data_IF_572871113035
#
_entry.id   IF_572871113035
#
_cell.length_a   1.000
_cell.length_b   1.000
_cell.length_c   1.000
_cell.angle_alpha   90.00
_cell.angle_beta   90.00
_cell.angle_gamma   90.00
#
_symmetry.space_group_name_H-M   'P 1'
#
loop_
_entity.id
_entity.type
_entity.pdbx_description
1 polymer ?
#
# COMPACT_ATOMS: atom_id res chain seq x y z
N UNK A 1 4.41 2.94 12.91
CA UNK A 1 6.10 1.98 12.61
C UNK A 1 5.87 2.62 10.91
N UNK A 2 6.63 2.30 10.42
CA UNK A 2 6.82 2.03 8.37
C UNK A 2 6.75 0.78 8.22
N UNK A 3 5.48 0.31 7.25
CA UNK A 3 5.44 -0.53 6.61
C UNK A 3 6.41 -0.44 5.41
N UNK A 4 7.65 -0.85 5.25
CA UNK A 4 8.15 -0.19 4.50
C UNK A 4 8.41 -1.15 3.14
N UNK A 5 8.12 -0.74 1.56
CA UNK A 5 7.74 -1.58 0.41
C UNK A 5 6.40 -1.66 0.11
N UNK A 6 5.58 -1.42 1.32
CA UNK A 6 3.81 -0.97 0.84
C UNK A 6 3.90 0.62 0.89
N UNK A 7 3.45 0.80 -0.83
CA UNK A 7 3.10 2.23 -1.07
C UNK A 7 1.60 2.63 -1.30
N UNK A 8 1.11 3.64 -0.55
CA UNK A 8 0.04 4.02 -0.09
C UNK A 8 -0.55 5.23 -1.26
N UNK A 9 -0.82 4.64 -2.71
CA UNK A 9 -0.84 6.08 -3.35
C UNK A 9 -1.79 6.89 -3.57
N UNK A 10 -2.18 8.25 -3.58
CA UNK A 10 -2.87 8.95 -3.57
C UNK A 10 -3.48 8.69 -2.45
N UNK A 11 -3.48 8.07 -1.37
CA UNK A 11 -4.25 7.85 0.08
C UNK A 11 -5.53 6.72 -0.23
N UNK A 12 -5.22 5.28 -0.59
CA UNK A 12 -5.53 4.29 -0.74
C UNK A 12 -6.73 4.28 0.44
N UNK A 13 -5.69 4.10 1.90
CA UNK A 13 -6.11 4.76 3.25
C UNK A 13 -5.91 5.55 3.68
N UNK A 14 -6.24 6.41 5.05
CA UNK A 14 -5.42 7.51 5.12
C UNK A 14 -3.81 7.49 5.57
N UNK A 15 -2.90 8.34 5.55
CA UNK A 15 -1.74 8.00 5.97
C UNK A 15 -1.62 7.67 7.54
N UNK A 16 -2.12 8.02 8.21
CA UNK A 16 -2.38 8.19 9.68
C UNK A 16 -2.70 7.00 9.98
N UNK A 17 -3.69 6.31 9.51
CA UNK A 17 -4.57 5.19 9.67
C UNK A 17 -3.48 3.78 9.14
N UNK A 18 -2.61 4.19 8.46
CA UNK A 18 -1.58 3.06 7.91
C UNK A 18 -0.37 3.16 8.68
N UNK A 19 -0.36 4.22 9.88
CA UNK A 19 1.38 4.35 10.33
C UNK A 19 0.66 3.68 11.59
N UNK A 20 -0.55 3.95 12.40
CA UNK A 20 -0.59 3.97 13.80
C UNK A 20 -1.59 2.93 13.96
N UNK A 21 -2.87 2.74 13.07
CA UNK A 21 -3.75 2.10 13.52
C UNK A 21 -4.01 0.91 12.72
N UNK A 22 -3.83 0.21 11.76
CA UNK A 22 -3.61 -0.43 10.94
C UNK A 22 -3.07 -1.27 11.55
N UNK A 23 -1.65 -1.67 12.01
CA UNK A 23 -1.49 -3.11 12.95
C UNK A 23 -2.29 -3.37 14.01
N UNK A 24 -3.20 -2.99 14.79
CA UNK A 24 -4.28 -3.66 15.85
C UNK A 24 -5.71 -3.34 15.24
N UNK A 25 -5.39 -3.29 13.97
CA UNK A 25 -6.81 -3.49 13.38
C UNK A 25 -7.06 -5.20 12.34
N UNK A 26 -5.38 -5.34 11.74
CA UNK A 26 -5.21 -6.69 11.56
C UNK A 26 -5.09 -7.74 12.54
N UNK A 27 -5.66 -7.24 13.49
CA UNK A 27 -4.98 -8.64 14.81
C UNK A 27 -6.11 -10.16 14.84
N UNK A 28 -7.48 -9.18 14.48
CA UNK A 28 -8.52 -10.45 14.03
C UNK A 28 -8.51 -11.19 13.15
N UNK A 29 -7.63 -11.03 12.22
CA UNK A 29 -7.07 -11.32 10.96
C UNK A 29 -6.55 -12.47 11.49
N UNK A 30 -5.41 -11.75 11.94
CA UNK A 30 -4.11 -12.49 12.48
C UNK A 30 -4.08 -13.35 13.24
N UNK A 31 -5.24 -13.40 14.43
CA UNK A 31 -5.23 -14.94 15.14
C UNK A 31 -5.73 -16.23 14.67
N UNK A 32 -6.61 -15.92 14.01
CA UNK A 32 -6.84 -18.18 13.16
C UNK A 32 -5.43 -18.35 12.36
N UNK A 33 -4.87 -17.35 11.80
CA UNK A 33 -3.44 -17.79 11.06
C UNK A 33 -2.39 -18.46 12.39
N UNK A 34 -2.54 -17.70 13.12
CA UNK A 34 -1.16 -17.98 14.15
C UNK A 34 -1.63 -19.38 15.37
N UNK A 35 -3.31 -19.18 15.59
CA UNK A 35 -3.18 -20.42 16.18
C UNK A 35 -3.50 -21.99 15.38
N UNK A 36 -3.78 -21.59 13.76
CA UNK A 36 -3.38 -22.79 13.40
C UNK A 36 -2.13 -23.12 12.91
N UNK A 37 -1.52 -22.05 12.94
CA UNK A 37 0.15 -22.67 12.75
C UNK A 37 0.57 -23.15 14.23
N UNK A 38 0.13 -22.72 14.98
CA UNK A 38 0.65 -23.32 16.40
C UNK A 38 0.34 -24.75 16.03
N UNK A 39 -0.82 -24.94 16.37
CA UNK A 39 -1.48 -26.00 15.97
C UNK A 39 -0.77 -27.64 14.83
N UNK A 40 -0.41 -26.48 14.07
CA UNK A 40 0.31 -27.45 13.19
C UNK A 40 1.80 -27.59 13.29
N UNK A 41 2.61 -26.50 14.18
CA UNK A 41 4.05 -26.87 14.99
C UNK A 41 3.79 -28.12 16.16
N UNK A 42 2.70 -27.92 17.11
CA UNK A 42 2.27 -28.95 17.78
C UNK A 42 2.24 -30.62 17.68
N UNK A 43 1.72 -30.43 16.59
CA UNK A 43 1.43 -31.88 15.68
C UNK A 43 2.09 -32.11 15.43
N UNK A 44 3.18 -31.84 14.62
CA UNK A 44 4.60 -31.94 14.32
C UNK A 44 5.91 -31.66 15.39
N UNK A 45 6.01 -31.84 16.24
CA UNK A 45 6.47 -31.50 17.76
C UNK A 45 6.16 -33.17 18.01
N UNK A 46 4.85 -33.60 18.73
CA UNK A 46 4.67 -35.09 18.96
C UNK A 46 4.51 -36.37 17.82
N UNK A 47 4.34 -36.19 16.70
CA UNK A 47 4.93 -36.81 15.56
C UNK A 47 6.16 -37.36 15.50
N UNK A 48 7.13 -36.19 15.84
CA UNK A 48 8.45 -36.55 15.79
C UNK A 48 9.28 -37.34 17.20
N UNK A 49 8.46 -36.84 17.88
CA UNK A 49 8.66 -37.60 19.31
C UNK A 49 8.16 -39.49 19.17
N UNK A 50 7.54 -39.81 18.40
CA UNK A 50 7.06 -40.60 18.11
C UNK A 50 7.72 -41.83 17.02
N UNK A 51 9.17 -40.93 16.29
CA UNK A 51 10.19 -41.17 15.87
C UNK A 51 9.38 -41.38 14.56
N UNK A 52 8.25 -40.59 13.97
CA UNK A 52 8.01 -40.54 12.65
C UNK A 52 8.58 -40.10 11.98
N UNK A 53 8.73 -39.87 10.65
CA UNK A 53 8.89 -38.83 9.65
C UNK A 53 7.25 -37.76 9.12
N UNK A 54 8.13 -36.35 9.50
CA UNK A 54 6.79 -35.81 9.56
C UNK A 54 7.00 -34.27 8.48
N UNK A 55 6.12 -34.24 8.01
CA UNK A 55 6.18 -32.92 6.90
C UNK A 55 5.69 -32.18 7.24
N UNK A 56 6.76 -30.60 6.75
CA UNK A 56 6.31 -29.34 7.63
C UNK A 56 4.41 -29.36 7.05
N UNK A 57 3.64 -29.27 8.01
CA UNK A 57 1.95 -28.73 8.21
C UNK A 57 1.97 -26.96 7.63
N UNK A 58 0.92 -26.84 8.62
CA UNK A 58 0.53 -25.27 7.96
C UNK A 58 1.38 -24.13 8.62
N UNK A 59 1.80 -22.87 7.64
CA UNK A 59 2.57 -21.58 8.06
C UNK A 59 1.49 -20.76 7.76
N UNK A 60 1.09 -19.82 8.49
CA UNK A 60 0.89 -18.78 7.86
C UNK A 60 1.45 -17.94 6.83
N UNK A 61 0.59 -17.65 6.21
CA UNK A 61 1.19 -16.71 4.60
C UNK A 61 2.40 -15.55 5.16
N UNK A 62 2.51 -15.01 5.98
CA UNK A 62 3.84 -13.84 6.20
C UNK A 62 4.73 -14.74 6.66
N UNK A 63 4.91 -16.00 7.00
CA UNK A 63 5.94 -16.90 6.97
C UNK A 63 6.27 -17.67 6.05
N UNK A 64 5.52 -17.95 5.40
CA UNK A 64 5.70 -18.49 3.86
C UNK A 64 6.37 -17.36 2.76
N UNK A 65 5.97 -16.63 3.29
CA UNK A 65 6.60 -14.96 2.11
C UNK A 65 7.99 -14.87 2.83
N UNK A 66 8.39 -15.20 4.19
CA UNK A 66 9.68 -15.31 4.62
C UNK A 66 10.49 -16.51 4.06
N UNK A 67 9.70 -17.69 4.20
CA UNK A 67 10.71 -18.42 3.58
C UNK A 67 10.75 -18.71 2.47
N UNK A 68 10.09 -18.00 1.31
CA UNK A 68 10.24 -17.92 -0.70
C UNK A 68 11.12 -16.69 -0.86
N UNK A 69 11.66 -16.03 0.32
CA UNK A 69 12.42 -15.14 -0.23
C UNK A 69 13.82 -15.40 -0.51
N UNK A 70 14.20 -15.95 -0.23
CA UNK A 70 15.78 -16.82 -0.92
C UNK A 70 15.43 -17.19 -2.35
N UNK A 71 14.40 -17.93 -2.80
CA UNK A 71 14.24 -18.69 -3.85
C UNK A 71 13.51 -17.39 -5.01
N UNK A 72 13.35 -16.61 -4.40
CA UNK A 72 12.63 -15.29 -5.21
C UNK A 72 13.41 -14.56 -5.56
N UNK A 73 14.76 -14.12 -4.83
CA UNK A 73 16.07 -13.30 -5.12
C UNK A 73 16.91 -14.17 -6.54
N UNK A 74 16.59 -15.23 -6.20
CA UNK A 74 17.65 -16.38 -7.25
C UNK A 74 16.85 -16.60 -8.41
N UNK A 75 15.33 -16.45 -8.38
CA UNK A 75 14.64 -16.40 -9.51
C UNK A 75 14.77 -15.36 -10.47
N UNK A 76 14.58 -14.11 -9.33
CA UNK A 76 14.92 -12.87 -10.08
C UNK A 76 16.23 -12.57 -10.74
N UNK A 77 17.84 -12.72 -10.21
CA UNK A 77 18.77 -12.94 -10.76
C UNK A 77 18.80 -13.76 -11.71
N UNK A 78 17.81 -14.56 -11.86
CA UNK A 78 18.23 -15.90 -13.06
C UNK A 78 17.01 -15.19 -13.98
N UNK A 79 16.17 -14.42 -13.79
CA UNK A 79 15.53 -13.65 -15.24
C UNK A 79 16.17 -12.92 -15.79
N UNK A 80 16.69 -11.79 -14.71
CA UNK A 80 17.51 -10.50 -15.18
C UNK A 80 18.42 -10.65 -16.32
N UNK A 81 19.02 -12.03 -16.23
CA UNK A 81 19.92 -12.54 -17.38
C UNK A 81 19.50 -13.51 -18.87
N UNK A 82 17.82 -13.81 -18.54
CA UNK A 82 17.25 -13.80 -20.03
C UNK A 82 16.78 -12.49 -20.26
N UNK A 83 17.24 -13.05 -21.95
CA UNK A 83 16.59 -11.86 -23.27
C UNK A 83 15.47 -13.03 -23.81
N UNK A 84 14.82 -13.82 -23.96
CA UNK A 84 13.79 -14.24 -24.96
C UNK A 84 12.44 -13.96 -24.37
N UNK A 85 11.92 -13.06 -24.34
CA UNK A 85 10.34 -12.50 -23.68
C UNK A 85 9.53 -13.51 -23.21
N UNK A 86 9.13 -15.10 -24.01
CA UNK A 86 7.93 -15.97 -23.91
C UNK A 86 9.19 -16.61 -22.57
N UNK A 87 10.55 -16.95 -22.25
CA UNK A 87 10.85 -17.19 -21.52
C UNK A 87 10.60 -16.32 -20.39
N UNK A 88 11.16 -15.38 -20.31
CA UNK A 88 11.40 -13.70 -18.79
C UNK A 88 9.50 -14.31 -18.65
N UNK A 89 8.81 -14.16 -19.26
CA UNK A 89 7.52 -14.32 -18.93
C UNK A 89 7.21 -15.49 -18.06
N UNK A 90 7.26 -16.78 -18.50
CA UNK A 90 7.30 -17.47 -18.23
C UNK A 90 8.31 -17.98 -16.73
N UNK A 91 9.34 -17.16 -16.54
CA UNK A 91 10.45 -17.07 -15.08
C UNK A 91 9.32 -16.26 -14.53
N UNK A 92 9.07 -15.15 -14.60
CA UNK A 92 7.99 -14.22 -14.01
C UNK A 92 6.69 -15.15 -13.45
N UNK A 93 6.01 -15.49 -14.26
CA UNK A 93 4.96 -16.71 -13.70
C UNK A 93 5.38 -17.64 -12.64
N UNK A 94 6.40 -18.01 -12.40
CA UNK A 94 7.06 -19.48 -12.05
C UNK A 94 7.35 -18.67 -10.29
N UNK A 95 7.69 -17.36 -10.64
CA UNK A 95 8.97 -16.54 -9.14
C UNK A 95 7.07 -15.96 -8.93
N UNK A 96 5.96 -15.44 -9.06
CA UNK A 96 4.77 -15.64 -8.78
C UNK A 96 4.19 -16.49 -8.25
N UNK A 97 3.87 -18.06 -8.66
CA UNK A 97 2.99 -18.99 -8.29
C UNK A 97 3.14 -19.22 -7.07
N UNK A 98 4.64 -19.48 -6.38
CA UNK A 98 4.32 -19.70 -5.03
C UNK A 98 3.81 -18.48 -3.99
N UNK A 99 4.13 -17.37 -3.92
CA UNK A 99 3.72 -16.16 -3.85
C UNK A 99 2.26 -15.97 -3.51
N UNK A 100 1.47 -16.48 -5.08
CA UNK A 100 0.05 -16.65 -4.73
C UNK A 100 -0.77 -17.22 -4.44
N UNK A 101 0.00 -18.57 -4.07
CA UNK A 101 -0.05 -19.63 -3.50
C UNK A 101 -0.25 -19.34 -1.44
N UNK A 102 0.57 -18.95 -1.32
CA UNK A 102 0.47 -18.41 0.11
C UNK A 102 -0.65 -17.48 0.14
N UNK A 103 -1.04 -16.85 -0.76
CA UNK A 103 -2.04 -15.88 -0.32
C UNK A 103 -3.53 -16.59 -0.72
N UNK A 104 -3.47 -17.71 -1.04
CA UNK A 104 -4.90 -18.45 -1.29
C UNK A 104 -5.00 -18.41 -2.44
N UNK A 105 -4.57 -17.74 -3.54
CA UNK A 105 -4.85 -17.63 -5.06
C UNK A 105 -4.04 -18.77 -5.74
N UNK A 106 -5.02 -19.99 -7.15
CA UNK A 106 -4.26 -20.36 -7.69
C UNK A 106 -4.25 -19.67 -9.43
N UNK A 107 -3.03 -20.17 -9.96
CA UNK A 107 -2.91 -19.34 -11.62
C UNK A 107 -3.61 -20.62 -12.43
N UNK A 108 -4.88 -19.85 -13.13
CA UNK A 108 -5.50 -20.93 -13.78
C UNK A 108 -5.89 -20.07 -15.13
N UNK A 109 -4.77 -19.72 -16.05
CA UNK A 109 -4.54 -18.70 -17.37
C UNK A 109 -5.47 -19.04 -18.14
N UNK A 110 -6.25 -17.71 -18.56
CA UNK A 110 -6.92 -17.71 -19.79
C UNK A 110 -7.67 -16.42 -20.32
N UNK A 111 -8.37 -16.96 -21.30
CA UNK A 111 -8.72 -15.40 -21.50
C UNK A 111 -10.40 -14.88 -21.16
N UNK A 112 -9.97 -13.43 -20.59
CA UNK A 112 -11.58 -13.16 -20.71
C UNK A 112 -12.20 -12.35 -21.57
N UNK A 113 -13.41 -13.00 -22.29
CA UNK A 113 -13.94 -11.57 -23.67
C UNK A 113 -14.70 -10.33 -22.74
N UNK A 114 -14.16 -9.44 -23.28
CA UNK A 114 -14.72 -8.35 -22.76
C UNK A 114 -15.96 -8.08 -23.17
N UNK A 115 -16.25 -6.98 -22.69
CA UNK A 115 -17.89 -6.43 -23.62
C UNK A 115 -18.01 -6.06 -25.42
N UNK A 116 -16.48 -5.51 -25.74
CA UNK A 116 -16.54 -4.94 -26.98
C UNK A 116 -15.52 -6.01 -27.97
N UNK A 117 -16.03 -7.48 -27.12
CA UNK A 117 -15.34 -9.07 -27.77
C UNK A 117 -13.44 -8.93 -28.02
N UNK A 118 -12.94 -8.36 -27.39
CA UNK A 118 -11.65 -8.27 -27.13
C UNK A 118 -10.93 -9.03 -26.10
N UNK A 119 -10.09 -10.06 -26.58
CA UNK A 119 -9.92 -11.13 -25.16
C UNK A 119 -8.36 -10.66 -24.55
N UNK A 120 -9.20 -10.23 -23.59
CA UNK A 120 -7.90 -9.86 -22.15
C UNK A 120 -7.73 -11.50 -21.61
N UNK A 121 -6.37 -11.61 -21.70
CA UNK A 121 -5.29 -12.33 -20.91
C UNK A 121 -5.35 -12.19 -19.67
N UNK A 122 -6.22 -12.76 -18.61
CA UNK A 122 -6.00 -12.71 -17.12
C UNK A 122 -5.34 -14.66 -16.59
N UNK A 123 -4.33 -14.28 -15.82
CA UNK A 123 -3.91 -15.47 -14.72
C UNK A 123 -5.04 -15.89 -13.66
N UNK A 124 -5.75 -15.15 -13.28
CA UNK A 124 -7.30 -15.83 -12.75
C UNK A 124 -8.39 -15.13 -12.61
N UNK A 125 -9.15 -15.97 -12.76
CA UNK A 125 -10.60 -14.69 -11.89
C UNK A 125 -10.98 -15.29 -11.04
N UNK A 126 -11.71 -14.42 -10.42
CA UNK A 126 -12.67 -15.12 -9.03
C UNK A 126 -13.63 -14.25 -9.15
N UNK A 127 -15.11 -15.29 -9.15
CA UNK A 127 -16.58 -14.14 -8.94
C UNK A 127 -16.75 -14.47 -7.46
N UNK A 128 -17.75 -13.52 -7.39
CA UNK A 128 -18.85 -13.22 -6.39
C UNK A 128 -19.48 -14.54 -6.28
N UNK A 129 -20.52 -14.42 -4.99
CA UNK A 129 -21.13 -15.51 -4.70
C UNK A 129 -22.60 -15.76 -5.64
N UNK A 130 -22.95 -14.42 -5.96
CA UNK A 130 -24.08 -14.01 -7.16
C UNK A 130 -23.26 -15.16 -8.72
N UNK A 131 -22.32 -15.18 -9.02
CA UNK A 131 -21.47 -15.59 -10.05
C UNK A 131 -20.67 -14.43 -11.27
N UNK A 132 -21.10 -12.71 -10.22
CA UNK A 132 -20.59 -11.65 -10.94
C UNK A 132 -18.88 -11.75 -10.96
N UNK A 133 -18.23 -11.10 -11.87
CA UNK A 133 -16.78 -11.02 -11.76
C UNK A 133 -16.29 -10.29 -10.60
N UNK A 134 -15.67 -10.37 -9.57
CA UNK A 134 -15.17 -10.11 -8.01
C UNK A 134 -13.78 -9.78 -8.32
N UNK A 135 -12.75 -10.23 -8.82
CA UNK A 135 -11.29 -10.37 -8.40
C UNK A 135 -10.42 -10.98 -10.04
N UNK A 136 -9.94 -10.29 -11.07
CA UNK A 136 -9.09 -10.27 -11.96
C UNK A 136 -7.25 -9.93 -11.86
N UNK A 137 -6.79 -11.40 -11.30
CA UNK A 137 -5.18 -11.07 -11.78
C UNK A 137 -4.73 -11.22 -13.01
N UNK A 138 -3.77 -10.18 -13.65
CA UNK A 138 -3.51 -10.05 -14.70
C UNK A 138 -1.76 -9.36 -14.71
N UNK A 139 -1.29 -9.44 -15.80
CA UNK A 139 0.40 -9.69 -16.06
C UNK A 139 0.56 -8.11 -16.37
N UNK A 140 1.37 -7.76 -15.76
CA UNK A 140 2.41 -6.83 -16.33
C UNK A 140 3.85 -6.94 -16.86
N UNK A 141 4.02 -7.07 -17.97
CA UNK A 141 5.67 -7.59 -18.45
C UNK A 141 6.43 -6.85 -18.59
N UNK A 142 7.65 -5.83 -18.47
CA UNK A 142 8.86 -5.42 -19.09
C UNK A 142 9.63 -6.51 -19.89
N UNK A 143 9.69 -5.90 -20.86
CA UNK A 143 10.66 -6.47 -21.81
C UNK A 143 11.74 -6.35 -22.06
N UNK A 144 12.61 -5.50 -21.30
CA UNK A 144 14.29 -4.77 -21.01
C UNK A 144 14.37 -5.00 -19.11
N UNK A 145 14.42 -3.66 -18.09
CA UNK A 145 15.09 -4.06 -17.39
C UNK A 145 14.25 -4.38 -16.53
N UNK A 146 13.06 -4.43 -16.64
CA UNK A 146 12.17 -4.40 -15.24
C UNK A 146 11.72 -3.59 -14.27
N UNK A 147 12.10 -2.45 -14.65
CA UNK A 147 12.12 -1.37 -13.83
C UNK A 147 10.76 -0.31 -14.30
N UNK A 148 10.14 -0.35 -15.19
CA UNK A 148 8.81 0.31 -15.42
C UNK A 148 7.90 0.24 -14.35
N UNK A 149 7.15 1.04 -14.22
CA UNK A 149 6.04 0.87 -13.68
C UNK A 149 5.39 0.04 -14.29
N UNK A 150 4.65 -1.33 -13.78
CA UNK A 150 3.13 -1.84 -14.08
C UNK A 150 2.42 -1.50 -14.82
N UNK A 151 1.70 -0.23 -14.44
CA UNK A 151 0.66 0.80 -14.98
C UNK A 151 1.37 1.49 -16.23
N UNK A 152 2.40 1.53 -16.54
CA UNK A 152 2.62 2.04 -18.17
C UNK A 152 3.19 1.36 -18.96
N UNK A 153 3.68 0.10 -18.47
CA UNK A 153 3.89 -1.22 -19.31
C UNK A 153 2.30 -1.79 -20.28
N UNK A 154 2.67 -1.60 -21.77
CA UNK A 154 1.28 -2.32 -22.71
C UNK A 154 1.65 -3.83 -22.51
N UNK A 155 0.22 -4.79 -23.01
CA UNK A 155 -0.02 -5.70 -23.48
C UNK A 155 0.94 -6.32 -24.65
N UNK A 156 1.54 -7.48 -23.59
CA UNK A 156 2.53 -7.88 -25.06
C UNK A 156 1.58 -9.26 -25.49
N UNK A 157 2.48 -9.47 -26.62
CA UNK A 157 2.24 -10.38 -28.02
C UNK A 157 1.59 -11.83 -27.69
N UNK A 158 2.97 -12.14 -26.85
CA UNK A 158 3.38 -13.74 -25.87
C UNK A 158 2.58 -13.71 -25.09
N UNK A 159 1.90 -12.67 -24.02
CA UNK A 159 0.62 -12.98 -23.23
C UNK A 159 -0.96 -13.62 -23.80
N UNK A 160 -0.67 -13.76 -25.04
CA UNK A 160 -2.02 -14.55 -25.81
C UNK A 160 -1.57 -15.74 -26.15
N UNK A 161 -2.68 -16.63 -25.70
CA UNK A 161 -2.12 -17.78 -26.59
C UNK A 161 -2.51 -17.50 -28.00
N UNK A 162 -1.24 -18.77 -28.66
CA UNK A 162 -1.11 -18.43 -30.13
C UNK A 162 -2.25 -18.26 -30.71
N UNK A 163 -2.89 -18.71 -31.10
CA UNK A 163 -4.40 -19.10 -31.99
C UNK A 163 -5.30 -17.67 -31.53
N UNK A 164 -4.95 -17.41 -30.77
CA UNK A 164 -6.20 -15.63 -30.16
C UNK A 164 -6.46 -14.74 -31.83
N UNK A 165 -6.88 -14.55 -31.87
CA UNK A 165 -7.38 -13.88 -33.25
C UNK A 165 -6.83 -12.37 -33.25
N UNK A 166 -5.90 -11.85 -34.14
CA UNK A 166 -5.07 -11.28 -34.32
C UNK A 166 -5.60 -9.47 -34.75
N UNK A 167 -7.00 -9.52 -35.07
CA UNK A 167 -7.00 -8.40 -35.20
C UNK A 167 -8.47 -8.10 -33.74
N UNK A 168 -8.82 -8.83 -33.05
CA UNK A 168 -9.25 -8.88 -31.69
C UNK A 168 -8.22 -8.45 -30.72
N UNK A 169 -7.03 -8.92 -30.83
CA UNK A 169 -6.16 -9.17 -29.91
C UNK A 169 -5.37 -7.41 -29.80
N UNK A 170 -5.00 -6.68 -31.25
CA UNK A 170 -4.71 -5.98 -31.55
C UNK A 170 -5.44 -4.53 -31.26
N UNK A 171 -6.58 -5.01 -31.32
CA UNK A 171 -7.88 -3.98 -31.06
C UNK A 171 -7.76 -3.48 -29.42
N UNK A 172 -7.69 -4.49 -28.36
CA UNK A 172 -7.66 -4.78 -27.40
C UNK A 172 -6.45 -3.33 -26.82
N UNK A 173 -5.34 -4.05 -27.68
CA UNK A 173 -3.80 -3.51 -27.45
C UNK A 173 -3.70 -2.03 -28.11
N UNK A 174 -4.26 -1.68 -28.84
CA UNK A 174 -3.79 -0.22 -29.34
C UNK A 174 -5.53 0.26 -29.65
N UNK A 175 -4.61 1.76 -29.68
CA UNK A 175 -5.98 3.07 -29.56
C UNK A 175 -5.78 3.35 -31.10
N UNK A 176 -6.83 3.52 -31.20
CA UNK A 176 -7.31 4.21 -33.24
C UNK A 176 -5.90 4.79 -33.76
N UNK A 177 -5.22 5.59 -32.50
CA UNK A 177 -4.25 5.90 -33.58
C UNK A 177 -2.94 5.20 -33.53
N UNK A 178 -3.25 4.31 -33.17
CA UNK A 178 -1.88 2.81 -33.23
C UNK A 178 -1.22 2.90 -32.93
N UNK A 179 -0.66 4.02 -31.44
CA UNK A 179 -0.03 3.02 -29.98
C UNK A 179 -0.79 2.33 -29.31
N UNK A 180 0.58 2.11 -28.53
CA UNK A 180 0.44 0.94 -27.48
C UNK A 180 -0.55 1.26 -26.28
N UNK A 181 -1.95 0.82 -25.86
CA UNK A 181 -2.48 1.14 -24.67
C UNK A 181 -1.78 0.54 -23.39
N UNK A 182 -1.25 1.31 -22.49
CA UNK A 182 -0.76 1.15 -21.00
C UNK A 182 -1.45 0.19 -20.31
N UNK A 183 -1.52 -0.12 -19.29
CA UNK A 183 -2.16 -0.88 -17.95
C UNK A 183 -3.04 0.30 -17.61
N UNK A 184 -2.55 1.43 -17.32
CA UNK A 184 -3.56 2.90 -16.78
C UNK A 184 -4.70 2.87 -17.66
N UNK A 185 -4.02 2.72 -19.18
CA UNK A 185 -4.97 2.90 -19.99
C UNK A 185 -6.70 1.45 -20.03
N UNK A 186 -6.04 0.19 -20.14
CA UNK A 186 -6.61 -1.08 -20.18
C UNK A 186 -7.97 -0.58 -19.10
N UNK A 187 -7.08 -0.37 -17.81
CA UNK A 187 -7.85 -0.46 -16.65
C UNK A 187 -9.08 0.40 -16.34
N UNK A 188 -8.69 2.02 -17.38
CA UNK A 188 -9.70 3.12 -17.41
C UNK A 188 -10.87 2.84 -17.94
N UNK A 189 -10.26 2.07 -19.32
CA UNK A 189 -11.29 2.23 -20.85
C UNK A 189 -11.56 0.81 -20.70
N UNK A 190 -10.95 -0.61 -21.03
CA UNK A 190 -11.85 -1.59 -20.75
C UNK A 190 -11.96 -2.52 -19.73
N UNK A 191 -11.21 -2.48 -18.68
CA UNK A 191 -11.89 -3.43 -17.54
C UNK A 191 -13.18 -2.78 -17.08
N UNK A 192 -12.82 -1.50 -16.12
CA UNK A 192 -13.57 -1.13 -15.40
C UNK A 192 -14.72 -0.57 -15.76
N UNK A 193 -14.73 -0.45 -16.94
CA UNK A 193 -16.07 -0.24 -17.81
C UNK A 193 -17.01 -0.78 -17.80
N UNK A 194 -16.47 -2.29 -18.21
CA UNK A 194 -17.58 -3.24 -18.53
C UNK A 194 -19.07 -3.18 -17.86
N UNK A 195 -19.59 -3.84 -18.19
CA UNK A 195 -21.43 -3.69 -17.91
C UNK A 195 -20.90 -4.64 -16.41
N UNK A 196 -20.46 -5.50 -16.18
CA UNK A 196 -19.91 -5.88 -14.99
C UNK A 196 -18.67 -5.87 -14.45
N UNK A 197 -17.81 -5.04 -14.12
CA UNK A 197 -16.35 -4.93 -13.72
C UNK A 197 -16.30 -5.66 -12.32
N UNK A 198 -15.07 -6.24 -12.34
CA UNK A 198 -14.36 -6.61 -11.22
C UNK A 198 -14.32 -5.28 -10.05
N UNK A 199 -14.63 -6.15 -8.93
CA UNK A 199 -14.23 -5.28 -7.56
C UNK A 199 -12.78 -5.16 -7.64
N UNK A 200 -11.93 -5.99 -7.77
CA UNK A 200 -10.61 -5.64 -7.50
C UNK A 200 -9.69 -6.13 -8.83
N UNK A 201 -8.74 -5.78 -9.18
CA UNK A 201 -7.55 -6.12 -9.96
C UNK A 201 -6.29 -6.19 -9.06
N UNK A 202 -5.86 -7.78 -9.15
CA UNK A 202 -4.14 -7.50 -8.91
C UNK A 202 -3.51 -7.39 -10.22
N UNK A 203 -2.27 -6.38 -10.09
CA UNK A 203 -1.56 -6.04 -11.43
C UNK A 203 -0.07 -7.28 -10.72
N UNK A 204 0.37 -7.71 -11.47
CA UNK A 204 1.47 -8.55 -11.40
C UNK A 204 2.77 -7.81 -12.41
N UNK A 205 3.49 -7.24 -11.72
CA UNK A 205 4.53 -6.46 -12.65
C UNK A 205 5.90 -7.66 -12.09
N UNK A 206 7.11 -7.18 -12.64
CA UNK A 206 8.37 -8.03 -12.51
C UNK A 206 8.48 -8.46 -10.80
N UNK A 207 8.65 -7.64 -10.07
CA UNK A 207 8.82 -7.11 -8.76
C UNK A 207 7.76 -6.13 -7.74
N UNK A 208 7.45 -6.25 -8.53
CA UNK A 208 5.82 -5.02 -7.90
C UNK A 208 4.58 -6.17 -7.95
N UNK A 209 3.13 -5.94 -7.16
CA UNK A 209 2.10 -6.16 -6.98
C UNK A 209 0.97 -5.31 -6.29
N UNK A 210 0.40 -4.64 -7.92
CA UNK A 210 -0.62 -3.75 -7.32
C UNK A 210 -1.82 -3.89 -7.08
N UNK A 211 -2.35 -3.40 -5.96
CA UNK A 211 -3.84 -3.86 -5.55
C UNK A 211 -4.71 -2.84 -6.14
N UNK A 212 -5.68 -3.00 -7.19
CA UNK A 212 -6.72 -1.72 -7.58
C UNK A 212 -7.83 -2.54 -7.17
N UNK A 213 -8.43 -1.13 -6.68
CA UNK A 213 -10.07 -1.14 -6.31
C UNK A 213 -10.90 -0.22 -7.25
N UNK A 214 -11.95 -0.58 -8.02
CA UNK A 214 -12.35 -0.04 -8.81
C UNK A 214 -13.15 0.88 -7.96
N UNK A 215 -13.74 1.01 -7.10
CA UNK A 215 -14.33 2.36 -6.26
C UNK A 215 -13.58 3.01 -6.07
N UNK A 216 -12.20 2.92 -5.82
CA UNK A 216 -10.82 3.83 -5.55
C UNK A 216 -10.19 4.68 -7.19
N UNK A 217 -10.50 3.53 -8.06
CA UNK A 217 -9.56 4.03 -9.00
C UNK A 217 -9.58 4.92 -9.74
N UNK A 218 -10.86 5.85 -9.92
CA UNK A 218 -11.11 7.46 -10.77
C UNK A 218 -10.05 8.52 -10.00
N UNK A 219 -9.86 8.10 -8.92
CA UNK A 219 -8.99 9.11 -7.85
C UNK A 219 -7.41 8.49 -7.80
N UNK A 220 -7.09 7.70 -8.53
CA UNK A 220 -6.16 7.36 -8.89
C UNK A 220 -5.41 6.35 -7.59
N UNK A 221 -6.30 5.85 -6.54
CA UNK A 221 -5.82 5.51 -5.26
C UNK A 221 -5.61 3.95 -5.90
N UNK A 222 -4.37 3.17 -5.12
CA UNK A 222 -3.80 2.15 -5.02
C UNK A 222 -3.01 1.97 -3.96
N UNK A 223 -3.00 0.56 -3.87
CA UNK A 223 -1.64 0.03 -2.99
C UNK A 223 -0.52 -1.03 -3.48
N UNK A 224 0.56 -0.44 -3.59
CA UNK A 224 1.73 -1.09 -4.59
C UNK A 224 2.54 -1.53 -3.40
N UNK A 225 2.87 -3.01 -3.77
CA UNK A 225 3.35 -4.02 -2.56
C UNK A 225 5.15 -4.36 -3.79
N UNK A 226 6.03 -3.63 -3.04
CA UNK A 226 7.11 -3.86 -3.78
C UNK A 226 7.70 -4.99 -3.18
N UNK A 227 7.63 -6.16 -3.36
CA UNK A 227 8.47 -7.69 -3.58
C UNK A 227 9.73 -7.34 -3.24
N UNK A 228 10.48 -7.12 -3.79
CA UNK A 228 11.86 -6.69 -3.93
C UNK A 228 12.62 -6.13 -2.45
N UNK A 229 11.51 -4.95 -1.95
CA UNK A 229 11.57 -4.30 -0.99
C UNK A 229 11.38 -5.06 0.28
N UNK A 230 9.84 -6.12 0.37
CA UNK A 230 9.50 -6.28 1.41
C UNK A 230 10.37 -7.80 1.69
N UNK A 231 10.75 -8.64 0.72
CA UNK A 231 11.44 -9.87 0.69
C UNK A 231 12.61 -9.54 0.90
N UNK A 232 13.35 -8.62 1.02
CA UNK A 232 14.90 -8.23 1.25
C UNK A 232 15.02 -7.61 2.80
N UNK A 233 13.97 -6.76 3.15
CA UNK A 233 13.84 -6.64 4.52
C UNK A 233 13.28 -7.83 5.73
N UNK A 234 12.50 -8.34 5.33
CA UNK A 234 11.85 -9.35 6.05
C UNK A 234 11.10 -9.01 7.17
N UNK A 235 10.90 -7.43 7.34
CA UNK A 235 10.28 -7.02 8.44
C UNK A 235 8.99 -7.66 8.79
N UNK A 236 8.74 -8.72 10.35
CA UNK A 236 7.67 -9.14 10.46
C UNK A 236 5.86 -8.18 10.03
N UNK A 237 5.93 -7.11 10.60
CA UNK A 237 4.89 -6.68 10.50
C UNK A 237 4.36 -6.02 9.14
N UNK A 238 5.38 -6.00 8.33
CA UNK A 238 5.32 -5.81 6.73
C UNK A 238 4.55 -6.63 5.85
N UNK A 239 5.44 -8.16 6.45
CA UNK A 239 4.99 -9.10 5.69
C UNK A 239 3.53 -9.47 6.24
N UNK A 240 3.18 -9.33 7.61
CA UNK A 240 1.73 -9.56 7.41
C UNK A 240 1.09 -8.26 7.47
N UNK A 241 1.14 -7.52 7.07
CA UNK A 241 0.20 -6.19 6.54
C UNK A 241 -0.09 -6.68 5.22
N UNK A 242 1.15 -7.66 4.33
CA UNK A 242 1.34 -7.45 3.04
C UNK A 242 0.16 -8.84 3.10
N UNK A 243 0.37 -9.80 4.07
CA UNK A 243 -0.69 -10.84 3.37
C UNK A 243 -1.96 -10.67 4.17
N UNK A 244 -2.12 -9.81 5.03
CA UNK A 244 -3.87 -9.63 5.31
C UNK A 244 -4.54 -8.56 4.16
N UNK A 245 -3.55 -8.01 3.37
CA UNK A 245 -4.28 -7.07 2.46
C UNK A 245 -4.21 -7.59 1.39
N UNK A 246 -3.30 -8.88 0.94
CA UNK A 246 -3.76 -9.45 -0.10
C UNK A 246 -4.53 -11.03 -0.37
N UNK A 247 -4.81 -11.45 0.95
CA UNK A 247 -5.02 -12.94 1.11
C UNK A 247 -6.18 -13.02 0.53
N UNK A 248 -6.53 -13.87 -0.42
CA UNK A 248 -8.10 -14.18 -1.09
C UNK A 248 -9.19 -13.93 0.07
N UNK A 249 -9.18 -14.56 1.65
CA UNK A 249 -10.25 -13.89 2.29
C UNK A 249 -10.02 -12.83 2.55
N UNK A 250 -9.28 -11.94 2.62
CA UNK A 250 -9.65 -10.47 3.13
C UNK A 250 -10.04 -9.73 1.55
N UNK A 251 -9.89 -10.40 0.27
CA UNK A 251 -10.58 -9.72 -0.87
C UNK A 251 -11.65 -9.96 -1.06
N UNK A 252 -11.87 -11.31 -0.89
CA UNK A 252 -13.14 -12.34 -1.15
C UNK A 252 -13.44 -13.38 -0.09
N UNK A 253 -13.87 -12.92 1.00
CA UNK A 253 -14.27 -13.74 2.31
C UNK A 253 -15.60 -15.00 1.88
N UNK A 254 -15.92 -14.86 0.51
CA UNK A 254 -17.07 -16.12 0.25
C UNK A 254 -18.39 -15.61 0.69
N UNK A 255 -18.61 -15.00 1.96
CA UNK A 255 -19.78 -14.07 2.35
C UNK A 255 -19.99 -12.85 3.18
N UNK A 256 -20.63 -11.50 3.17
CA UNK A 256 -20.27 -10.40 3.49
C UNK A 256 -19.53 -9.44 2.77
N UNK A 257 -18.78 -8.43 3.50
CA UNK A 257 -18.22 -7.40 2.58
C UNK A 257 -16.45 -7.52 3.15
N UNK A 258 -15.62 -7.21 1.73
CA UNK A 258 -14.56 -7.61 2.04
C UNK A 258 -13.88 -7.18 3.31
N UNK A 259 -12.51 -7.76 3.77
CA UNK A 259 -11.82 -7.32 4.66
C UNK A 259 -11.71 -5.25 4.84
N UNK A 260 -11.17 -5.48 3.00
CA UNK A 260 -10.88 -4.15 3.09
C UNK A 260 -11.80 -3.14 3.22
N UNK A 261 -13.09 -3.50 3.14
CA UNK A 261 -14.27 -2.08 3.36
C UNK A 261 -14.52 -1.97 4.71
N UNK A 262 -14.10 -2.98 5.33
CA UNK A 262 -13.83 -2.45 7.10
C UNK A 262 -12.57 -2.01 7.56
N UNK A 263 -11.69 -1.97 6.71
CA UNK A 263 -10.28 -1.15 6.94
C UNK A 263 -10.73 0.22 6.61
N UNK A 264 -11.41 0.64 5.52
CA UNK A 264 -11.69 1.64 4.98
C UNK A 264 -12.70 2.38 5.88
N UNK A 265 -13.89 1.83 6.36
CA UNK A 265 -14.72 2.55 7.74
C UNK A 265 -13.70 2.85 8.50
N UNK A 266 -13.12 2.17 9.01
CA UNK A 266 -12.21 2.25 9.91
C UNK A 266 -11.08 3.78 9.95
N UNK A 267 -9.99 3.36 8.26
CA UNK A 267 -9.58 4.33 8.22
C UNK A 267 -10.07 5.99 7.85
N UNK A 268 -11.31 6.41 7.47
CA UNK A 268 -12.31 7.03 7.84
C UNK A 268 -12.74 7.35 9.16
N UNK A 269 -13.49 6.79 10.49
CA UNK A 269 -13.12 6.95 11.23
C UNK A 269 -11.91 7.69 12.45
N UNK A 270 -11.19 7.17 11.86
CA UNK A 270 -9.98 7.62 12.71
C UNK A 270 -9.37 8.75 11.57
N UNK A 271 -9.26 9.10 10.61
CA UNK A 271 -9.10 10.55 9.75
C UNK A 271 -10.35 11.17 10.56
N UNK A 272 -11.31 11.04 10.78
CA UNK A 272 -12.22 11.93 10.76
C UNK A 272 -11.96 12.26 12.20
N UNK A 273 -11.93 11.38 13.51
CA UNK A 273 -11.54 11.56 14.90
C UNK A 273 -10.39 12.37 14.93
N UNK A 274 -9.30 12.03 14.22
CA UNK A 274 -8.02 12.88 14.48
C UNK A 274 -8.37 14.22 14.29
N UNK A 275 -9.36 14.81 13.20
CA UNK A 275 -9.33 16.42 12.60
C UNK A 275 -10.13 16.50 13.91
N UNK A 276 -11.13 16.15 14.71
CA UNK A 276 -11.30 16.68 16.06
C UNK A 276 -10.36 16.50 17.55
N UNK A 277 -9.55 15.80 17.65
CA UNK A 277 -8.55 15.51 18.42
C UNK A 277 -7.35 16.97 17.98
N UNK A 278 -7.56 17.08 16.68
CA UNK A 278 -6.83 17.94 16.22
C UNK A 278 -7.26 19.75 16.25
N UNK A 279 -8.73 19.62 16.14
CA UNK A 279 -8.97 21.15 16.48
C UNK A 279 -8.85 21.16 17.96
N UNK A 280 -8.77 20.51 19.20
CA UNK A 280 -8.82 20.41 20.69
C UNK A 280 -7.56 20.62 20.84
N UNK A 281 -6.35 19.99 19.94
CA UNK A 281 -5.31 20.09 20.24
C UNK A 281 -3.95 21.36 19.93
N UNK A 282 -5.17 21.19 18.73
CA UNK A 282 -4.55 23.65 18.18
C UNK A 282 -4.90 24.10 19.16
N UNK A 283 -6.35 24.39 19.62
CA UNK A 283 -6.80 24.95 20.73
C UNK A 283 -6.30 25.22 21.84
N UNK A 284 -5.90 24.51 22.63
CA UNK A 284 -5.12 23.88 23.47
C UNK A 284 -3.71 24.25 23.31
N UNK A 285 -2.83 24.13 22.75
CA UNK A 285 -1.49 24.73 21.57
C UNK A 285 -1.25 26.16 21.77
N UNK A 286 -2.44 26.95 21.35
CA UNK A 286 -2.80 28.30 21.33
C UNK A 286 -2.89 29.00 22.53
N UNK A 287 -4.03 28.07 23.57
CA UNK A 287 -4.06 28.25 24.86
C UNK A 287 -2.43 28.56 25.99
N UNK A 288 -1.88 27.15 25.46
CA UNK A 288 -0.06 27.49 25.98
C UNK A 288 0.28 28.48 25.78
N UNK A 289 0.39 28.98 24.24
CA UNK A 289 1.37 29.62 24.11
C UNK A 289 0.92 31.24 24.24
N UNK A 290 -0.35 31.39 24.55
CA UNK A 290 -1.06 32.50 24.92
C UNK A 290 -0.54 32.55 26.40
N UNK A 291 -0.76 32.00 27.05
CA UNK A 291 -0.31 31.63 28.49
C UNK A 291 0.99 32.06 28.71
N UNK A 292 2.00 31.07 28.50
CA UNK A 292 3.47 31.30 28.62
C UNK A 292 4.20 32.81 28.47
N UNK A 293 3.13 33.43 27.02
CA UNK A 293 3.58 34.49 26.55
C UNK A 293 3.43 35.70 27.55
N UNK A 294 1.80 35.66 28.37
CA UNK A 294 1.41 36.46 29.32
C UNK A 294 2.17 36.31 30.61
N UNK A 295 2.76 34.67 30.98
CA UNK A 295 3.48 35.23 32.15
C UNK A 295 5.12 35.64 31.71
N UNK A 296 6.03 35.07 30.93
CA UNK A 296 6.66 36.21 30.76
C UNK A 296 6.43 37.29 30.61
N UNK A 297 5.49 38.66 30.00
CA UNK A 297 5.64 39.59 29.77
C UNK A 297 5.08 40.23 31.05
N UNK A 298 4.55 40.11 32.42
CA UNK A 298 4.03 40.04 33.70
C UNK A 298 5.67 39.70 34.07
N UNK A 299 6.31 38.55 34.66
CA UNK A 299 7.24 38.94 34.93
C UNK A 299 8.52 39.72 34.29
N UNK A 300 8.61 40.08 33.42
CA UNK A 300 9.10 40.93 32.97
C UNK A 300 8.65 42.64 33.36
N UNK A 301 7.63 42.90 33.59
CA UNK A 301 7.11 44.27 34.18
C UNK A 301 6.49 44.53 33.24
N UNK A 302 6.55 44.53 31.65
CA UNK A 302 6.11 44.52 30.25
C UNK A 302 4.84 45.06 30.16
N UNK A 303 3.87 43.74 31.06
CA UNK A 303 2.20 43.78 30.87
C UNK A 303 1.45 43.37 32.24
N UNK A 304 0.27 44.11 31.83
CA UNK A 304 -0.15 43.25 32.96
C UNK A 304 -1.92 43.20 32.26
N UNK A 305 -2.18 42.15 33.43
CA UNK A 305 -4.16 41.34 32.91
C UNK A 305 -5.01 42.98 32.60
N UNK A 306 -4.99 43.73 33.76
CA UNK A 306 -5.72 44.95 33.92
C UNK A 306 -5.50 46.35 33.61
N UNK A 307 -5.81 47.13 33.33
CA UNK A 307 -5.39 48.91 33.37
C UNK A 307 -5.05 49.18 32.33
N UNK A 308 -4.06 50.42 32.55
CA UNK A 308 -3.30 51.12 31.02
C UNK A 308 -2.16 50.25 30.66
N UNK A 309 -1.92 48.85 30.78
CA UNK A 309 -0.98 47.83 30.33
C UNK A 309 -1.64 46.66 30.16
N UNK A 310 -3.17 46.92 30.25
CA UNK A 310 -3.43 45.49 29.71
C UNK A 310 -2.83 45.01 28.29
N UNK A 311 -2.72 43.50 28.01
CA UNK A 311 -2.58 43.37 26.74
C UNK A 311 -4.27 42.97 26.08
N UNK A 312 -4.58 43.34 25.07
CA UNK A 312 -6.05 43.37 24.45
C UNK A 312 -5.79 41.63 24.06
N UNK A 313 -6.69 40.69 24.43
CA UNK A 313 -6.83 39.40 24.15
C UNK A 313 -7.17 38.86 23.08
N UNK A 314 -7.57 40.03 22.00
CA UNK A 314 -8.24 39.78 20.44
C UNK A 314 -6.58 39.15 19.87
N UNK A 315 -6.13 40.47 20.20
CA UNK A 315 -4.59 40.70 19.43
C UNK A 315 -3.36 39.54 20.04
N UNK A 316 -3.27 39.38 21.40
CA UNK A 316 -2.51 37.94 21.78
C UNK A 316 -3.04 36.84 21.42
N UNK A 317 -4.61 36.50 20.93
CA UNK A 317 -4.95 35.51 20.49
C UNK A 317 -4.61 35.01 18.84
N UNK A 318 -4.66 36.31 17.91
CA UNK A 318 -4.50 36.46 16.68
C UNK A 318 -2.36 36.19 16.52
N UNK A 319 -2.03 36.58 17.60
CA UNK A 319 -0.29 36.39 17.07
C UNK A 319 -0.13 35.00 18.00
N UNK A 320 -0.57 33.94 18.87
CA UNK A 320 -0.37 33.04 19.12
C UNK A 320 -1.48 31.96 17.47
N UNK A 321 -2.27 32.38 17.32
CA UNK A 321 -2.89 31.91 15.90
C UNK A 321 -1.63 31.88 14.99
N UNK A 322 -0.88 33.29 14.46
CA UNK A 322 0.24 33.24 13.31
C UNK A 322 1.46 32.42 14.18
N UNK A 323 1.81 32.66 15.20
CA UNK A 323 3.17 31.84 15.46
C UNK A 323 3.17 30.14 15.53
N UNK A 324 1.49 29.51 15.64
CA UNK A 324 1.22 28.49 15.49
C UNK A 324 1.59 27.77 13.98
N UNK A 325 0.71 28.34 13.45
CA UNK A 325 1.01 28.41 11.69
C UNK A 325 2.53 28.58 11.23
N UNK A 326 2.94 29.30 11.91
CA UNK A 326 4.60 29.55 11.95
C UNK A 326 5.13 27.59 11.85
N UNK A 327 4.91 27.52 13.04
CA UNK A 327 5.48 26.18 13.60
C UNK A 327 4.74 24.69 12.65
N UNK A 328 3.65 25.07 12.25
CA UNK A 328 3.30 23.79 11.40
C UNK A 328 4.05 24.37 10.08
N UNK A 329 3.78 25.08 9.41
CA UNK A 329 4.32 25.03 7.96
C UNK A 329 6.04 24.41 8.60
N UNK A 330 6.90 25.27 9.50
CA UNK A 330 8.23 24.89 9.89
C UNK A 330 8.15 22.87 9.94
N UNK A 331 7.43 22.65 11.01
CA UNK A 331 7.25 20.95 10.83
C UNK A 331 7.15 20.24 9.67
N UNK A 332 5.97 21.09 8.25
CA UNK A 332 5.80 19.85 7.53
C UNK A 332 6.67 20.20 6.66
N UNK A 333 7.77 21.17 6.42
CA UNK A 333 8.57 21.37 5.38
C UNK A 333 9.86 20.59 6.38
N UNK A 334 10.18 20.15 7.45
CA UNK A 334 11.28 19.85 7.96
C UNK A 334 11.25 18.55 7.99
N UNK A 335 9.22 18.12 8.16
CA UNK A 335 9.52 16.25 7.72
C UNK A 335 9.14 15.74 6.37
N UNK A 336 9.33 16.47 5.42
CA UNK A 336 9.39 16.67 3.75
C UNK A 336 11.17 16.78 3.11
N UNK A 337 11.65 16.55 3.44
CA UNK A 337 12.85 16.88 2.98
C UNK A 337 13.17 17.11 0.96
N UNK A 338 11.84 15.75 0.54
CA UNK A 338 12.22 16.18 -0.62
C UNK A 338 11.94 16.60 -0.96
N UNK A 339 10.97 17.87 -0.81
CA UNK A 339 10.18 18.90 -1.28
C UNK A 339 11.57 20.52 -1.35
N UNK A 340 12.87 20.04 -1.29
CA UNK A 340 13.50 20.88 -0.75
C UNK A 340 13.37 22.59 -0.22
N UNK A 341 12.26 22.58 -0.05
CA UNK A 341 12.14 24.16 0.53
C UNK A 341 13.08 24.31 1.91
N UNK A 342 14.29 23.50 2.61
CA UNK A 342 14.57 23.79 3.82
C UNK A 342 15.86 23.03 3.78
N UNK A 343 17.06 23.35 3.45
CA UNK A 343 18.74 22.65 3.81
C UNK A 343 18.80 21.63 4.79
N UNK A 344 17.83 21.23 4.97
CA UNK A 344 17.96 19.60 5.80
C UNK A 344 19.29 18.86 5.60
N UNK A 345 20.15 18.77 4.59
CA UNK A 345 21.12 18.10 4.90
C UNK A 345 22.55 19.15 5.19
N UNK A 346 22.04 20.44 5.59
CA UNK A 346 23.29 21.34 5.91
C UNK A 346 23.31 21.44 7.51
N UNK A 347 24.83 21.03 8.25
CA UNK A 347 24.67 20.64 9.97
C UNK A 347 24.32 22.48 10.21
N UNK A 348 24.81 23.23 9.73
CA UNK A 348 24.38 24.53 10.22
C UNK A 348 23.13 25.22 10.39
N UNK A 349 21.99 24.25 9.34
CA UNK A 349 20.88 24.77 9.67
C UNK A 349 20.03 23.51 10.74
N UNK A 350 20.57 22.65 10.71
CA UNK A 350 20.03 21.74 11.71
C UNK A 350 20.51 22.07 13.07
N UNK A 351 21.68 22.85 13.15
CA UNK A 351 21.75 22.71 14.86
C UNK A 351 21.40 24.54 15.35
N UNK A 352 21.30 25.38 14.27
CA UNK A 352 21.13 27.11 14.38
C UNK A 352 19.65 27.49 14.06
N UNK A 353 19.05 27.23 13.21
CA UNK A 353 17.50 26.99 12.56
C UNK A 353 16.45 25.97 12.61
N UNK A 354 16.88 24.52 12.52
CA UNK A 354 15.72 23.86 12.72
C UNK A 354 15.02 23.45 13.90
N UNK A 355 14.20 23.14 14.34
CA UNK A 355 13.42 22.36 15.11
C UNK A 355 13.74 21.01 16.10
N UNK A 356 14.95 21.04 15.55
CA UNK A 356 15.43 19.94 15.88
C UNK A 356 16.54 20.28 17.36
N UNK A 357 16.83 21.59 17.37
CA UNK A 357 17.15 22.26 18.68
C UNK A 357 16.06 22.20 19.93
N UNK A 358 14.98 22.57 19.68
CA UNK A 358 14.23 22.36 20.36
C UNK A 358 13.87 20.78 21.13
N UNK A 359 14.71 19.51 20.53
CA UNK A 359 14.66 18.36 21.42
C UNK A 359 15.72 18.04 22.15
N UNK A 360 16.10 18.96 21.99
CA UNK A 360 17.49 19.48 22.96
C UNK A 360 16.82 19.77 24.41
N UNK A 361 15.56 20.30 24.55
CA UNK A 361 15.24 21.00 25.43
C UNK A 361 14.00 20.63 26.41
N UNK A 362 13.83 18.89 25.97
CA UNK A 362 13.21 17.93 26.86
C UNK A 362 14.51 16.92 27.38
#
# INVERSE_FOLDING_TARGET
MALVGINNENEFYSNHYLGEVFTSDIRDVLEPWIAQENAAREAERAAREQGKDVEPGYRAPWNQFNSLATEFFRKLAEHEKQRQIPQRLADQRNRWQPLLKALGYEITPQIQMLDDDTPLPVLARYNSTDGSPWLWIVEAHDQEEGTLDPLALSLLTAQFPADTDKHKRDSLRKKANGEYRSWQDLLSTAVFTQNEPPRFVLLLGNRQLLLLDRTKWAQNRLLRFDFEEILSRRETDTLKATAVLLHKESLLPGSGAPYLDSLDDNSHKHAFGVSEDLKYALRESIELLGNEAMHYLIDRGLANYTGNRAVDPDELSRECLRYMYRLLFLFYIEARPELGYAPMTAKTYLQGYSLETLRDLE
#
